data_IF_459302123119
#
_entry.id   IF_459302123119
#
_cell.length_a   1.000
_cell.length_b   1.000
_cell.length_c   1.000
_cell.angle_alpha   90.00
_cell.angle_beta   90.00
_cell.angle_gamma   90.00
#
_symmetry.space_group_name_H-M   'P 1'
#
loop_
_entity.id
_entity.type
_entity.pdbx_description
1 polymer ?
#
# COMPACT_ATOMS: atom_id res chain seq x y z
N UNK A 1 13.11 31.47 -13.37
CA UNK A 1 13.08 30.56 -12.16
C UNK A 1 12.16 30.82 -11.28
N UNK A 2 10.78 30.71 -11.59
CA UNK A 2 9.82 31.57 -10.71
C UNK A 2 8.28 30.52 -10.71
N UNK A 3 8.48 29.71 -12.07
CA UNK A 3 6.83 28.78 -12.42
C UNK A 3 6.82 27.27 -11.75
N UNK A 4 8.18 26.67 -11.21
CA UNK A 4 7.92 25.45 -10.03
C UNK A 4 7.16 25.58 -9.25
N UNK A 5 6.57 26.65 -8.28
CA UNK A 5 6.58 27.12 -6.85
C UNK A 5 5.19 27.49 -6.72
N UNK A 6 4.45 27.22 -8.06
CA UNK A 6 2.99 27.78 -7.62
C UNK A 6 1.96 26.20 -8.19
N UNK A 7 2.51 25.48 -8.33
CA UNK A 7 1.80 23.99 -8.25
C UNK A 7 1.62 23.25 -6.81
N UNK A 8 0.48 23.07 -6.58
CA UNK A 8 0.39 22.66 -4.93
C UNK A 8 0.50 20.87 -5.17
N UNK A 9 0.84 20.30 -6.22
CA UNK A 9 1.01 19.08 -6.11
C UNK A 9 2.68 18.69 -5.83
N UNK A 10 3.81 19.69 -6.58
CA UNK A 10 4.70 19.99 -6.51
C UNK A 10 5.51 20.00 -4.99
N UNK A 11 4.66 21.25 -4.73
CA UNK A 11 5.26 21.64 -3.12
C UNK A 11 4.73 20.61 -2.32
N UNK A 12 3.77 19.66 -2.20
CA UNK A 12 3.86 18.49 -1.31
C UNK A 12 4.55 17.70 -1.93
N UNK A 13 4.81 17.03 -2.65
CA UNK A 13 5.50 16.32 -3.58
C UNK A 13 6.91 16.27 -3.10
N UNK A 14 7.54 17.78 -2.68
CA UNK A 14 8.64 17.93 -1.99
C UNK A 14 8.72 17.65 -0.75
N UNK A 15 7.79 17.82 0.13
CA UNK A 15 7.79 17.71 1.44
C UNK A 15 7.32 16.09 1.88
N UNK A 16 6.23 15.67 0.98
CA UNK A 16 6.08 14.04 1.40
C UNK A 16 6.92 13.14 0.67
N UNK A 17 7.85 13.42 0.34
CA UNK A 17 9.09 12.73 -0.46
C UNK A 17 9.35 11.01 0.39
N UNK A 18 10.34 10.38 -0.50
CA UNK A 18 10.57 8.72 0.30
C UNK A 18 11.16 8.68 1.61
N UNK A 19 11.53 10.06 2.03
CA UNK A 19 12.28 9.84 3.38
C UNK A 19 11.33 10.70 4.76
N UNK A 20 10.42 11.03 4.37
CA UNK A 20 9.26 11.75 5.04
C UNK A 20 9.31 11.83 6.72
N UNK A 21 9.84 12.18 7.56
CA UNK A 21 10.24 11.57 9.08
C UNK A 21 10.85 9.80 9.13
N UNK A 22 10.17 9.29 8.18
CA UNK A 22 10.58 7.55 8.35
C UNK A 22 12.07 7.78 8.54
N UNK A 23 11.71 6.96 9.67
CA UNK A 23 13.73 6.41 10.19
C UNK A 23 13.62 4.47 9.99
N UNK A 24 12.29 3.80 9.64
CA UNK A 24 12.33 2.51 9.38
C UNK A 24 12.62 1.89 7.87
N UNK A 25 12.72 0.53 8.00
CA UNK A 25 13.45 0.00 6.55
C UNK A 25 12.82 -1.42 6.16
N UNK A 26 12.05 -1.23 4.80
CA UNK A 26 11.56 -2.43 4.68
C UNK A 26 12.12 -3.64 4.94
N UNK A 27 12.91 -4.05 4.97
CA UNK A 27 14.04 -5.31 5.71
C UNK A 27 14.79 -4.86 6.97
N UNK A 28 14.57 -5.78 7.88
CA UNK A 28 15.88 -5.98 8.65
C UNK A 28 17.00 -7.12 9.04
N UNK A 29 17.99 -7.01 9.43
CA UNK A 29 19.25 -8.16 9.28
C UNK A 29 19.94 -7.69 10.02
N UNK A 30 20.20 -8.94 11.33
CA UNK A 30 21.21 -8.74 12.34
C UNK A 30 21.51 -9.88 13.19
N UNK A 31 22.56 -9.76 13.42
CA UNK A 31 23.62 -11.10 13.94
C UNK A 31 22.87 -10.47 15.91
N UNK A 32 22.71 -11.49 16.73
CA UNK A 32 22.15 -11.67 17.62
C UNK A 32 23.04 -12.64 18.65
N UNK A 33 24.14 -12.03 18.85
CA UNK A 33 24.90 -12.95 20.12
C UNK A 33 24.23 -13.11 21.33
N UNK A 34 23.32 -12.54 21.59
CA UNK A 34 22.58 -12.62 22.85
C UNK A 34 21.24 -13.50 22.44
N UNK A 35 21.25 -14.25 21.59
CA UNK A 35 20.06 -14.95 21.18
C UNK A 35 20.30 -16.34 22.28
N UNK A 36 19.51 -16.76 22.80
CA UNK A 36 20.02 -17.91 23.55
C UNK A 36 19.87 -19.41 22.84
N UNK A 37 20.31 -20.12 23.08
CA UNK A 37 20.14 -21.58 22.44
C UNK A 37 18.71 -22.28 22.29
N UNK A 38 18.17 -22.14 21.45
CA UNK A 38 16.73 -22.72 21.74
C UNK A 38 16.31 -24.10 22.36
N UNK A 39 17.59 -25.18 22.41
CA UNK A 39 17.03 -26.05 22.93
C UNK A 39 15.95 -26.63 22.35
N UNK A 40 16.54 -27.02 20.45
CA UNK A 40 15.53 -27.47 19.17
C UNK A 40 15.12 -28.71 19.55
N UNK A 41 13.94 -29.40 20.02
CA UNK A 41 13.77 -30.72 19.70
C UNK A 41 12.46 -31.16 18.52
N UNK A 42 12.97 -32.12 18.10
CA UNK A 42 12.18 -32.57 17.07
C UNK A 42 11.10 -33.95 17.08
N UNK A 43 10.01 -34.29 17.56
CA UNK A 43 9.42 -35.39 18.21
C UNK A 43 10.30 -35.87 19.01
N UNK A 44 10.56 -34.82 20.06
CA UNK A 44 11.18 -35.06 21.38
C UNK A 44 12.32 -35.66 21.46
N UNK A 45 13.13 -35.32 19.95
CA UNK A 45 14.73 -35.62 20.19
C UNK A 45 15.08 -33.88 20.06
N UNK A 46 16.25 -34.09 20.35
CA UNK A 46 17.06 -32.61 20.86
C UNK A 46 17.76 -32.85 19.44
N UNK A 47 18.07 -31.48 18.72
CA UNK A 47 18.73 -31.80 17.53
C UNK A 47 19.48 -30.43 17.86
N UNK A 48 21.21 -30.96 17.64
CA UNK A 48 22.34 -30.23 17.89
C UNK A 48 22.64 -28.95 17.34
N UNK A 49 22.92 -27.67 18.16
CA UNK A 49 23.94 -26.66 17.14
C UNK A 49 24.68 -26.34 17.58
N UNK A 50 25.65 -26.27 16.62
CA UNK A 50 25.18 -25.82 15.65
C UNK A 50 24.95 -27.49 14.80
N UNK A 51 24.30 -27.15 13.32
CA UNK A 51 23.58 -29.03 13.16
C UNK A 51 24.71 -29.84 12.49
N UNK A 52 24.18 -31.09 12.65
CA UNK A 52 25.15 -31.63 12.21
C UNK A 52 24.65 -32.69 10.74
N UNK A 53 25.64 -33.03 10.54
CA UNK A 53 24.61 -33.83 9.05
C UNK A 53 24.06 -34.93 9.61
N UNK A 54 23.88 -35.69 11.04
CA UNK A 54 23.32 -36.91 11.14
C UNK A 54 21.85 -36.29 11.43
N UNK A 55 21.55 -34.81 12.61
CA UNK A 55 20.68 -34.37 12.73
C UNK A 55 19.77 -33.72 11.54
N UNK A 56 21.06 -33.34 10.79
CA UNK A 56 20.19 -32.63 9.17
C UNK A 56 19.54 -33.88 8.42
N UNK A 57 19.80 -35.24 8.67
CA UNK A 57 19.39 -36.30 7.87
C UNK A 57 18.10 -37.09 8.85
N UNK A 58 18.04 -37.06 9.96
CA UNK A 58 17.14 -36.80 10.74
C UNK A 58 15.43 -35.89 10.38
N UNK A 59 16.37 -34.80 10.52
CA UNK A 59 15.16 -34.04 10.56
C UNK A 59 14.33 -33.94 8.76
N UNK A 60 14.87 -34.27 7.66
CA UNK A 60 14.53 -34.91 6.15
C UNK A 60 13.27 -35.92 6.39
N UNK A 61 13.99 -37.12 7.69
CA UNK A 61 12.86 -38.30 7.57
C UNK A 61 11.45 -37.45 8.56
N UNK A 62 12.27 -36.91 9.10
CA UNK A 62 10.79 -36.34 10.18
C UNK A 62 9.98 -35.16 8.78
N UNK A 63 10.52 -34.85 7.81
CA UNK A 63 9.28 -33.59 7.04
C UNK A 63 8.55 -34.54 6.31
N UNK A 64 7.12 -34.21 5.51
CA UNK A 64 6.18 -34.20 5.18
C UNK A 64 6.87 -34.46 3.76
N UNK A 65 7.67 -34.09 3.24
CA UNK A 65 8.43 -34.59 1.65
C UNK A 65 9.95 -34.97 1.70
N UNK A 66 10.45 -35.95 2.74
CA UNK A 66 11.48 -36.68 2.82
C UNK A 66 12.30 -36.43 1.24
N UNK A 67 13.32 -36.10 1.44
CA UNK A 67 14.70 -36.42 -0.06
C UNK A 67 14.70 -37.75 -0.15
N UNK A 68 14.30 -38.13 -1.60
CA UNK A 68 13.87 -39.55 -2.34
C UNK A 68 13.60 -39.61 -3.42
N UNK A 69 13.30 -38.51 -4.08
CA UNK A 69 13.24 -38.28 -5.57
C UNK A 69 13.05 -37.13 -6.31
N UNK A 70 14.87 -37.51 -6.70
CA UNK A 70 15.51 -36.37 -7.26
C UNK A 70 14.71 -34.43 -7.72
N UNK A 71 15.19 -33.23 -6.96
CA UNK A 71 15.00 -32.43 -6.98
C UNK A 71 15.16 -31.40 -5.99
N UNK A 72 15.84 -30.96 -6.27
CA UNK A 72 16.46 -29.71 -5.03
C UNK A 72 15.45 -28.91 -4.62
N UNK A 73 14.41 -29.06 -3.73
CA UNK A 73 13.14 -28.01 -2.89
C UNK A 73 13.51 -29.09 -1.48
N UNK A 74 13.48 -27.58 -0.69
CA UNK A 74 13.76 -27.54 0.70
C UNK A 74 13.34 -28.79 2.03
N UNK A 75 13.91 -29.00 2.69
CA UNK A 75 12.88 -29.89 3.90
C UNK A 75 12.65 -29.04 5.05
N UNK A 76 10.97 -28.98 4.75
CA UNK A 76 10.35 -28.14 5.08
C UNK A 76 9.22 -29.14 6.45
N UNK A 77 9.62 -29.27 7.77
CA UNK A 77 9.00 -29.57 8.58
C UNK A 77 7.72 -28.59 9.02
N UNK A 78 7.07 -29.18 9.72
CA UNK A 78 5.25 -28.89 10.15
C UNK A 78 5.58 -28.29 11.62
N UNK A 79 5.31 -27.32 11.86
CA UNK A 79 5.29 -26.49 13.26
C UNK A 79 5.29 -27.17 14.49
N UNK A 80 4.15 -27.95 13.89
CA UNK A 80 3.37 -29.09 15.47
C UNK A 80 4.32 -30.19 15.72
N UNK A 81 5.44 -30.19 15.38
CA UNK A 81 6.79 -31.17 15.17
C UNK A 81 7.73 -30.90 16.06
N UNK A 82 7.81 -29.25 16.28
CA UNK A 82 8.95 -28.41 16.73
C UNK A 82 8.40 -28.39 18.11
N UNK A 83 9.41 -28.06 18.93
CA UNK A 83 9.53 -27.42 20.35
C UNK A 83 10.58 -27.15 20.95
N UNK A 84 10.47 -26.36 21.72
CA UNK A 84 11.46 -25.04 21.98
C UNK A 84 11.58 -25.51 23.68
N UNK A 85 12.76 -26.52 23.97
CA UNK A 85 13.07 -26.57 26.04
C UNK A 85 13.49 -25.39 26.61
N UNK A 86 14.18 -24.23 25.74
CA UNK A 86 15.41 -23.14 26.67
C UNK A 86 13.74 -22.21 26.75
N UNK A 87 13.24 -21.83 28.05
CA UNK A 87 12.15 -20.79 28.41
C UNK A 87 12.31 -19.35 27.95
N UNK A 88 14.18 -19.17 27.57
CA UNK A 88 14.45 -18.00 27.08
C UNK A 88 14.36 -17.75 25.94
N UNK A 89 13.97 -18.70 24.89
CA UNK A 89 14.38 -18.69 23.90
C UNK A 89 12.44 -17.45 23.47
N UNK A 90 11.79 -17.65 24.00
CA UNK A 90 10.50 -17.29 23.80
C UNK A 90 10.55 -15.55 24.62
N UNK A 91 11.14 -15.58 25.23
CA UNK A 91 11.25 -14.50 26.11
C UNK A 91 12.25 -13.54 25.30
N UNK A 92 13.75 -13.91 24.36
CA UNK A 92 14.23 -13.50 23.10
C UNK A 92 13.01 -13.09 22.26
N UNK A 93 12.23 -13.92 21.53
CA UNK A 93 11.17 -13.49 20.46
C UNK A 93 10.12 -12.47 21.07
N UNK A 94 10.13 -12.41 22.39
CA UNK A 94 8.80 -11.47 22.44
C UNK A 94 10.31 -10.10 22.94
N UNK A 95 11.33 -9.96 23.39
CA UNK A 95 11.93 -8.50 23.35
C UNK A 95 12.14 -7.89 22.41
N UNK A 96 11.89 -8.43 20.94
CA UNK A 96 12.49 -7.93 19.59
C UNK A 96 11.79 -6.40 19.44
N UNK A 97 11.25 -5.49 20.37
CA UNK A 97 10.65 -4.07 20.03
C UNK A 97 11.77 -3.64 19.02
N UNK A 98 13.65 -4.23 18.74
CA UNK A 98 13.59 -4.00 18.20
C UNK A 98 13.33 -3.73 16.42
N UNK A 99 13.26 -5.12 16.19
CA UNK A 99 12.89 -5.48 15.02
C UNK A 99 11.51 -4.59 14.69
N UNK A 100 10.49 -4.28 15.52
CA UNK A 100 9.40 -3.88 15.13
C UNK A 100 9.76 -2.35 14.92
N UNK A 101 10.83 -1.46 15.38
CA UNK A 101 11.34 0.06 15.46
C UNK A 101 12.18 -0.03 14.42
N UNK A 102 13.13 -1.39 13.68
CA UNK A 102 13.72 -1.39 12.93
C UNK A 102 12.71 -1.30 12.00
N UNK A 103 11.53 -2.23 11.72
CA UNK A 103 10.80 -2.27 10.45
C UNK A 103 9.59 -0.44 10.66
N UNK A 104 10.01 0.41 11.32
CA UNK A 104 9.69 1.39 11.68
C UNK A 104 8.04 1.40 12.26
N UNK A 105 7.85 0.42 12.92
CA UNK A 105 6.43 0.08 13.73
C UNK A 105 6.47 1.15 15.59
N UNK A 106 5.73 1.84 15.69
CA UNK A 106 5.82 2.22 16.82
C UNK A 106 5.75 1.30 17.97
N UNK A 107 6.68 1.10 18.94
CA UNK A 107 7.24 0.31 20.39
C UNK A 107 6.11 0.20 21.00
N UNK A 108 4.78 0.14 20.55
CA UNK A 108 3.44 0.16 21.50
C UNK A 108 2.39 -0.90 21.01
N UNK A 109 2.91 -1.14 19.49
CA UNK A 109 2.21 -2.47 18.82
C UNK A 109 2.32 -3.81 19.77
N UNK A 110 1.25 -4.81 20.40
CA UNK A 110 1.38 -6.05 20.39
C UNK A 110 1.81 -6.78 19.43
N UNK A 111 2.74 -7.93 19.07
CA UNK A 111 3.08 -8.67 17.94
C UNK A 111 3.50 -10.22 18.83
N UNK A 112 2.40 -10.83 17.76
CA UNK A 112 2.53 -12.29 18.16
C UNK A 112 3.75 -12.92 17.20
N UNK A 113 4.33 -13.79 17.61
CA UNK A 113 5.07 -14.31 16.91
C UNK A 113 4.70 -16.09 16.24
N UNK A 114 4.33 -16.27 15.43
CA UNK A 114 3.82 -18.00 15.17
C UNK A 114 4.76 -18.41 14.43
N UNK A 115 5.04 -19.40 14.67
CA UNK A 115 6.27 -20.20 14.01
C UNK A 115 4.99 -20.96 12.92
N UNK A 116 6.04 -20.89 11.30
CA UNK A 116 5.21 -21.16 10.29
C UNK A 116 6.17 -22.13 9.84
N UNK A 117 7.17 -22.36 9.89
CA UNK A 117 7.45 -23.74 9.23
C UNK A 117 9.11 -23.75 9.81
N UNK A 118 10.00 -24.90 10.04
CA UNK A 118 10.86 -25.15 9.68
C UNK A 118 11.76 -25.78 8.77
N UNK A 119 12.58 -25.01 8.44
CA UNK A 119 13.24 -25.23 7.07
C UNK A 119 14.94 -25.44 7.11
N UNK A 120 15.07 -26.84 5.96
CA UNK A 120 16.63 -27.18 6.24
C UNK A 120 16.68 -27.21 4.38
N UNK A 121 17.74 -26.08 4.20
CA UNK A 121 17.85 -26.04 3.02
C UNK A 121 19.40 -26.88 2.69
N UNK A 122 19.88 -27.69 1.32
CA UNK A 122 20.42 -28.42 1.42
C UNK A 122 20.90 -28.11 -0.69
N UNK A 123 22.36 -28.90 -0.91
CA UNK A 123 23.01 -29.04 -2.04
C UNK A 123 22.40 -30.48 -2.79
N UNK A 124 21.79 -30.80 -4.00
CA UNK A 124 22.17 -29.88 -4.74
C UNK A 124 20.87 -28.92 -5.30
N UNK A 125 20.52 -27.62 -5.30
CA UNK A 125 19.61 -26.84 -5.54
C UNK A 125 19.66 -26.60 -6.59
N UNK A 126 18.53 -27.21 -7.29
CA UNK A 126 18.14 -26.41 -8.57
C UNK A 126 17.27 -25.22 -8.62
N UNK A 127 18.13 -24.04 -8.85
CA UNK A 127 17.14 -22.73 -9.37
C UNK A 127 15.82 -22.65 -9.87
N UNK A 128 14.75 -23.06 -8.72
CA UNK A 128 13.63 -22.43 -8.65
C UNK A 128 13.59 -21.27 -7.81
N UNK A 129 13.53 -20.10 -8.63
CA UNK A 129 13.53 -18.78 -7.98
C UNK A 129 12.23 -18.72 -6.80
N UNK A 130 12.24 -19.04 -5.82
CA UNK A 130 11.22 -19.07 -4.68
C UNK A 130 11.02 -17.72 -4.25
N UNK A 131 10.01 -17.18 -5.47
CA UNK A 131 9.55 -15.80 -5.37
C UNK A 131 8.61 -16.38 -3.85
N UNK A 132 9.53 -16.39 -2.80
CA UNK A 132 8.37 -16.46 -1.67
C UNK A 132 7.15 -14.74 -1.66
N UNK A 133 6.11 -15.05 -2.70
CA UNK A 133 5.02 -14.06 -2.34
C UNK A 133 4.31 -14.09 -1.24
N UNK A 134 4.69 -14.39 0.34
CA UNK A 134 4.35 -14.61 0.81
C UNK A 134 3.04 -14.30 1.26
N UNK A 135 2.00 -15.31 0.77
CA UNK A 135 0.29 -15.30 0.81
C UNK A 135 -0.27 -14.93 1.89
N UNK A 136 -0.59 -13.91 2.21
CA UNK A 136 -1.05 -13.22 3.70
C UNK A 136 -1.92 -14.66 3.72
N UNK A 137 -1.34 -16.08 4.79
CA UNK A 137 -2.26 -17.21 5.21
C UNK A 137 -2.89 -16.71 6.17
N UNK A 138 -2.73 -15.68 7.34
CA UNK A 138 -3.43 -15.65 8.59
C UNK A 138 -3.74 -13.78 8.27
N UNK A 139 -4.79 -13.30 9.02
CA UNK A 139 -5.48 -12.06 8.99
C UNK A 139 -4.61 -11.55 10.26
N UNK A 140 -3.98 -10.45 9.86
CA UNK A 140 -3.16 -9.65 10.57
C UNK A 140 -1.37 -10.07 10.52
N UNK A 141 -1.58 -11.00 9.59
CA UNK A 141 -0.10 -11.06 9.22
C UNK A 141 0.94 -9.95 8.29
N UNK A 142 1.76 -8.75 8.98
CA UNK A 142 2.31 -7.91 8.25
C UNK A 142 3.45 -7.99 7.92
N UNK A 143 4.60 -8.83 8.11
CA UNK A 143 5.75 -9.23 7.83
C UNK A 143 6.29 -11.07 8.78
N UNK A 144 7.43 -11.59 7.68
CA UNK A 144 7.75 -12.57 8.34
C UNK A 144 9.15 -12.20 8.93
N UNK A 145 9.65 -12.64 10.10
CA UNK A 145 10.74 -13.13 10.62
C UNK A 145 11.66 -14.83 10.39
N UNK A 146 12.57 -14.84 9.65
CA UNK A 146 13.53 -15.69 9.84
C UNK A 146 14.61 -15.74 11.06
N UNK A 147 14.25 -16.77 11.48
CA UNK A 147 15.60 -17.33 12.49
C UNK A 147 16.98 -18.52 12.23
N UNK A 148 17.92 -17.94 11.34
CA UNK A 148 18.77 -18.62 10.58
C UNK A 148 19.45 -19.01 11.78
N UNK A 149 19.68 -20.72 12.15
CA UNK A 149 20.12 -21.17 13.43
C UNK A 149 21.40 -21.37 13.32
N UNK A 150 22.51 -21.95 14.05
CA UNK A 150 23.79 -21.73 13.77
C UNK A 150 23.99 -23.31 12.61
N UNK A 151 25.00 -23.24 11.59
CA UNK A 151 24.70 -24.55 10.93
C UNK A 151 26.01 -23.93 9.44
N UNK A 152 26.67 -25.25 8.96
CA UNK A 152 27.60 -24.56 8.69
C UNK A 152 27.18 -25.55 7.19
N UNK A 153 27.26 -23.67 6.26
CA UNK A 153 27.21 -23.56 4.48
C UNK A 153 27.50 -22.57 3.93
N UNK A 154 27.51 -22.39 2.72
CA UNK A 154 28.08 -21.32 1.67
C UNK A 154 27.07 -21.42 0.87
N UNK A 155 27.18 -20.14 0.45
CA UNK A 155 26.42 -19.78 -0.58
C UNK A 155 25.19 -19.41 0.17
N UNK A 156 23.94 -19.25 -1.02
CA UNK A 156 22.40 -18.82 0.04
C UNK A 156 22.53 -17.18 0.61
N UNK A 157 22.62 -16.28 -0.51
CA UNK A 157 22.78 -15.36 -0.16
C UNK A 157 20.76 -14.81 -0.58
N UNK A 158 20.86 -13.92 0.33
CA UNK A 158 18.80 -13.44 0.27
C UNK A 158 19.08 -11.88 -0.44
N UNK A 159 18.17 -11.99 -1.41
CA UNK A 159 18.08 -10.74 -1.76
C UNK A 159 16.68 -10.10 -1.53
N UNK A 160 16.59 -9.04 -0.96
CA UNK A 160 15.28 -8.30 -0.42
C UNK A 160 14.98 -7.19 -1.31
N UNK A 161 13.66 -6.97 -2.18
CA UNK A 161 13.42 -5.75 -2.64
C UNK A 161 12.03 -5.20 -2.30
N UNK A 162 12.04 -4.21 -2.32
CA UNK A 162 10.77 -3.30 -2.15
C UNK A 162 10.71 -2.31 -3.22
N UNK A 163 9.77 -2.08 -4.06
CA UNK A 163 9.57 -1.21 -5.39
C UNK A 163 11.04 -1.31 -6.08
N UNK A 164 12.01 0.04 -6.31
CA UNK A 164 13.09 -0.09 -6.90
C UNK A 164 14.21 -0.47 -6.24
N UNK A 165 14.26 -0.38 -4.38
CA UNK A 165 15.36 -0.66 -3.80
C UNK A 165 15.18 -1.95 -4.10
N UNK A 166 16.36 -2.46 -3.90
CA UNK A 166 17.11 -3.93 -3.50
C UNK A 166 18.17 -4.13 -2.50
N UNK A 167 18.41 -4.81 -1.33
CA UNK A 167 19.71 -5.28 -0.89
C UNK A 167 19.40 -6.67 -0.65
N UNK A 168 20.93 -6.83 -0.92
CA UNK A 168 21.37 -8.44 -0.77
C UNK A 168 21.92 -8.67 0.60
N UNK A 169 21.62 -9.69 1.45
CA UNK A 169 22.14 -10.15 2.52
C UNK A 169 22.90 -11.38 2.64
N UNK A 170 24.33 -11.13 3.07
CA UNK A 170 25.20 -12.13 3.33
C UNK A 170 25.64 -13.07 4.67
N UNK A 171 25.24 -14.13 4.69
CA UNK A 171 25.11 -14.43 6.22
C UNK A 171 26.52 -15.86 6.50
N UNK A 172 27.26 -15.89 4.89
CA UNK A 172 27.75 -17.11 5.02
C UNK A 172 28.96 -17.08 6.37
N UNK A 173 29.89 -16.15 6.43
CA UNK A 173 31.00 -15.63 7.36
C UNK A 173 30.61 -16.06 8.88
N UNK A 174 29.40 -15.84 9.41
CA UNK A 174 29.46 -15.83 11.21
C UNK A 174 28.36 -17.58 11.42
N UNK A 175 27.44 -18.20 9.81
CA UNK A 175 27.13 -19.31 10.22
C UNK A 175 27.35 -20.28 10.92
N UNK A 176 27.90 -20.65 11.97
CA UNK A 176 28.67 -21.63 12.69
C UNK A 176 28.38 -21.52 13.78
N UNK A 177 28.21 -20.43 14.36
CA UNK A 177 28.45 -19.68 15.75
C UNK A 177 27.03 -18.63 16.12
N UNK A 178 26.82 -18.14 15.16
CA UNK A 178 25.63 -17.04 15.50
C UNK A 178 24.04 -17.17 15.00
N UNK A 179 23.26 -16.78 15.89
CA UNK A 179 21.68 -16.93 15.72
C UNK A 179 21.65 -15.34 14.62
N UNK A 180 21.50 -15.33 13.64
CA UNK A 180 20.63 -14.29 12.64
C UNK A 180 19.39 -14.38 12.44
N UNK A 181 18.67 -13.04 12.98
CA UNK A 181 17.69 -12.38 12.58
C UNK A 181 17.32 -11.68 11.32
N UNK A 182 16.66 -12.30 10.44
CA UNK A 182 16.21 -11.46 9.27
C UNK A 182 14.37 -11.00 9.20
N UNK A 183 14.04 -9.97 9.22
CA UNK A 183 12.66 -9.75 8.95
C UNK A 183 12.51 -8.37 7.93
N UNK A 184 11.09 -8.82 7.06
CA UNK A 184 10.89 -7.97 5.90
C UNK A 184 9.39 -8.00 5.42
N UNK A 185 8.80 -7.26 4.69
CA UNK A 185 7.26 -7.03 5.15
C UNK A 185 6.97 -7.88 4.10
N UNK A 186 5.45 -8.14 3.88
CA UNK A 186 4.50 -9.43 3.47
C UNK A 186 4.94 -9.16 1.42
N UNK A 187 4.94 -7.64 1.56
CA UNK A 187 4.93 -6.86 -0.26
C UNK A 187 5.93 -7.23 -0.34
N UNK A 188 7.14 -7.29 0.22
CA UNK A 188 8.85 -7.23 0.21
C UNK A 188 9.12 -8.88 -0.65
N UNK A 189 9.48 -8.49 -1.99
CA UNK A 189 9.86 -9.53 -2.64
C UNK A 189 11.20 -10.20 -2.23
N UNK A 190 11.54 -11.14 -2.26
CA UNK A 190 12.46 -12.38 -1.44
C UNK A 190 13.13 -12.86 -2.52
N UNK A 191 14.51 -12.92 -2.96
CA UNK A 191 14.97 -14.22 -3.64
C UNK A 191 16.13 -14.63 -3.38
N UNK A 192 16.21 -15.99 -3.11
CA UNK A 192 17.39 -16.83 -2.13
C UNK A 192 18.28 -17.54 -3.39
N UNK A 193 19.65 -17.11 -3.10
CA UNK A 193 20.19 -17.80 -4.16
C UNK A 193 20.83 -19.61 -3.43
N UNK A 194 20.90 -20.15 -4.40
CA UNK A 194 21.42 -21.70 -3.70
C UNK A 194 22.46 -21.54 -2.77
N UNK A 195 21.96 -22.47 -1.69
CA UNK A 195 23.46 -23.23 -0.70
C UNK A 195 24.31 -24.39 -2.01
N UNK A 196 25.46 -24.22 -1.99
CA UNK A 196 26.65 -24.06 -2.54
C UNK A 196 27.34 -25.51 -1.72
N UNK A 197 27.13 -25.43 -0.30
CA UNK A 197 27.88 -26.10 0.47
C UNK A 197 26.85 -26.53 2.02
N UNK A 198 27.11 -27.78 2.48
CA UNK A 198 26.80 -27.99 3.69
C UNK A 198 24.99 -27.38 3.95
N UNK A 199 24.30 -27.57 5.72
CA UNK A 199 23.08 -26.97 5.55
C UNK A 199 23.19 -26.06 6.01
N UNK A 200 21.67 -25.77 6.08
CA UNK A 200 20.91 -23.63 6.23
C UNK A 200 19.70 -23.94 7.22
N UNK A 201 20.06 -24.02 8.14
CA UNK A 201 18.93 -24.04 9.15
C UNK A 201 17.96 -22.89 9.49
N UNK A 202 16.47 -22.74 9.42
CA UNK A 202 15.86 -21.50 9.52
C UNK A 202 14.39 -21.94 9.92
N UNK A 203 14.34 -21.13 11.27
CA UNK A 203 12.78 -20.95 11.41
C UNK A 203 12.57 -19.62 10.79
N UNK A 204 10.96 -19.76 10.35
CA UNK A 204 10.31 -18.79 9.68
C UNK A 204 9.31 -18.77 10.89
N UNK A 205 9.07 -17.44 10.97
CA UNK A 205 7.70 -16.80 11.51
C UNK A 205 6.93 -15.85 10.93
N UNK A 206 5.49 -15.87 11.14
CA UNK A 206 4.73 -14.90 10.93
C UNK A 206 4.41 -13.90 11.85
N UNK A 207 4.98 -12.82 11.64
CA UNK A 207 4.68 -11.35 12.82
C UNK A 207 3.11 -10.87 12.34
N UNK A 208 2.22 -10.85 13.71
CA UNK A 208 1.07 -10.90 13.34
C UNK A 208 0.67 -9.89 14.09
N UNK A 209 -0.38 -9.09 14.22
CA UNK A 209 -0.43 -7.59 14.96
C UNK A 209 -2.00 -7.89 15.50
N UNK A 210 -1.77 -7.98 17.18
CA UNK A 210 -2.66 -8.61 18.15
C UNK A 210 -3.90 -7.25 18.43
N UNK A 211 -3.44 -6.11 17.98
CA UNK A 211 -4.32 -4.61 18.21
C UNK A 211 -4.13 -4.66 16.85
N UNK A 212 -5.28 -4.23 16.59
CA UNK A 212 -5.51 -2.90 15.21
C UNK A 212 -5.89 -1.88 15.51
N UNK A 213 -6.17 -1.21 17.13
CA UNK A 213 -5.90 0.04 17.60
C UNK A 213 -4.50 0.40 18.18
N UNK A 214 -4.00 1.07 16.45
CA UNK A 214 -2.82 1.82 16.97
C UNK A 214 -2.83 3.11 18.20
N UNK A 215 -1.84 3.52 18.65
CA UNK A 215 -1.56 4.44 19.53
C UNK A 215 -1.17 5.52 18.76
N UNK A 216 -1.33 6.40 18.60
CA UNK A 216 -1.17 8.27 18.28
C UNK A 216 0.69 8.36 18.26
N UNK A 217 0.99 8.07 17.50
CA UNK A 217 2.00 8.59 16.64
C UNK A 217 2.64 10.28 16.69
N UNK A 218 2.82 9.86 17.85
CA UNK A 218 3.61 11.79 17.95
C UNK A 218 4.35 12.32 17.55
N UNK A 219 4.23 13.35 17.15
CA UNK A 219 5.19 14.19 16.39
C UNK A 219 6.69 13.81 17.04
N UNK A 220 7.89 13.24 16.48
CA UNK A 220 9.24 13.89 17.26
C UNK A 220 9.75 14.58 16.47
N UNK A 221 10.47 15.41 18.06
CA UNK A 221 11.17 16.96 17.64
C UNK A 221 11.95 16.83 16.60
N UNK A 222 12.34 15.70 15.59
CA UNK A 222 13.31 15.62 14.55
C UNK A 222 12.60 16.15 13.27
N UNK A 223 11.16 16.33 13.32
CA UNK A 223 10.32 16.32 12.15
C UNK A 223 9.45 17.64 11.93
N UNK A 224 9.71 18.25 13.43
CA UNK A 224 9.08 20.01 13.40
C UNK A 224 9.30 20.75 12.00
N UNK A 225 10.54 20.85 11.64
CA UNK A 225 10.15 22.17 9.85
C UNK A 225 9.22 21.12 8.94
N UNK A 226 9.65 19.77 8.77
CA UNK A 226 8.85 19.06 7.55
C UNK A 226 7.18 19.41 8.22
N UNK A 227 6.45 19.19 9.03
CA UNK A 227 5.72 19.39 9.82
C UNK A 227 4.66 20.84 9.38
N UNK A 228 5.63 21.93 10.05
CA UNK A 228 5.41 23.17 9.95
C UNK A 228 5.31 23.10 8.35
N UNK A 229 6.76 22.89 7.57
CA UNK A 229 6.43 23.20 5.65
C UNK A 229 5.31 22.44 5.52
N UNK A 230 4.67 21.58 5.71
CA UNK A 230 3.29 20.74 5.29
C UNK A 230 2.08 21.74 5.44
N UNK A 231 2.04 22.03 7.24
CA UNK A 231 0.79 23.25 7.75
C UNK A 231 0.87 24.12 6.46
N UNK A 232 1.83 25.00 6.38
CA UNK A 232 2.02 26.11 5.12
C UNK A 232 1.32 25.83 3.93
N UNK A 233 2.04 24.71 3.57
CA UNK A 233 1.50 24.21 2.28
C UNK A 233 -0.55 23.74 2.21
N UNK A 234 -0.71 23.26 3.21
CA UNK A 234 -2.57 22.78 3.02
C UNK A 234 -3.13 24.30 3.61
N UNK A 235 -2.02 25.30 4.16
CA UNK A 235 -3.01 26.50 4.57
C UNK A 235 -2.91 27.43 3.81
N UNK A 236 -2.15 27.32 2.33
CA UNK A 236 -1.86 27.97 1.48
C UNK A 236 -3.35 27.32 0.39
N UNK A 237 -3.43 25.75 0.27
CA UNK A 237 -4.33 25.04 -0.50
C UNK A 237 -5.83 25.88 0.26
N UNK A 238 -5.68 25.61 1.28
CA UNK A 238 -7.46 25.95 1.85
C UNK A 238 -7.36 27.98 1.56
N UNK A 239 -6.24 28.12 2.01
CA UNK A 239 -7.00 29.75 1.64
C UNK A 239 -6.57 30.19 -0.18
N UNK A 240 -6.52 29.15 -0.75
CA UNK A 240 -7.21 29.71 -2.72
C UNK A 240 -5.53 30.39 -2.61
N UNK A 241 -4.25 30.12 -2.29
CA UNK A 241 -3.11 31.01 -2.58
C UNK A 241 -2.65 29.95 -4.00
N UNK A 242 -2.62 29.06 -4.30
CA UNK A 242 -2.65 28.27 -5.67
C UNK A 242 -3.03 28.52 -6.61
N UNK A 243 -2.89 29.29 -7.55
CA UNK A 243 -3.02 29.60 -9.36
C UNK A 243 -4.12 28.28 -10.04
N UNK A 244 -2.95 26.94 -9.27
CA UNK A 244 -3.27 25.52 -10.62
C UNK A 244 -3.99 24.47 -9.26
N UNK A 245 -4.92 24.51 -9.45
CA UNK A 245 -5.46 22.95 -8.47
C UNK A 245 -5.60 22.02 -9.48
N UNK A 246 -5.30 20.60 -9.49
CA UNK A 246 -6.00 19.63 -9.24
C UNK A 246 -7.55 19.42 -10.27
N UNK A 247 -7.41 18.95 -11.43
CA UNK A 247 -9.17 19.19 -12.04
C UNK A 247 -10.05 18.51 -11.43
N UNK A 248 -9.86 17.55 -10.18
CA UNK A 248 -10.77 17.04 -9.02
C UNK A 248 -10.66 17.49 -8.02
N UNK A 249 -10.21 18.72 -7.54
CA UNK A 249 -9.83 19.30 -6.20
C UNK A 249 -9.11 18.24 -5.27
N UNK A 250 -8.69 17.51 -5.57
CA UNK A 250 -8.08 16.42 -4.56
C UNK A 250 -6.64 15.88 -5.15
N UNK A 251 -5.78 15.33 -4.39
CA UNK A 251 -4.39 14.84 -4.23
C UNK A 251 -4.20 13.44 -3.62
N UNK A 252 -3.63 12.72 -5.12
CA UNK A 252 -3.10 11.53 -4.46
C UNK A 252 -2.08 11.18 -4.47
N UNK A 253 -1.65 10.67 -3.40
CA UNK A 253 -0.50 10.44 -2.66
C UNK A 253 -0.07 8.90 -2.98
N UNK A 254 0.30 8.43 -3.90
CA UNK A 254 0.89 6.91 -4.11
C UNK A 254 1.89 6.21 -2.72
N UNK A 255 1.27 4.95 -2.26
CA UNK A 255 2.06 4.87 -1.07
C UNK A 255 3.12 3.84 -1.72
N UNK A 256 3.97 3.42 -1.06
CA UNK A 256 5.03 2.06 -1.08
C UNK A 256 4.42 0.77 -1.05
N UNK A 257 3.67 0.52 -0.27
CA UNK A 257 3.19 -0.75 0.55
C UNK A 257 1.89 -1.46 -0.51
N UNK A 258 1.53 -2.30 -1.09
CA UNK A 258 0.51 -2.83 -1.56
C UNK A 258 -0.66 -3.48 -0.32
N UNK A 259 -1.84 -2.96 -0.62
CA UNK A 259 -2.13 -3.18 0.29
C UNK A 259 -3.57 -3.93 0.10
N UNK A 260 -4.30 -4.74 0.50
CA UNK A 260 -5.72 -5.68 -0.04
C UNK A 260 -6.69 -5.20 0.38
N UNK A 261 -7.91 -5.08 -0.18
CA UNK A 261 -9.20 -4.82 0.05
C UNK A 261 -9.83 -4.86 1.54
N UNK A 262 -9.49 -6.04 2.36
CA UNK A 262 -9.62 -6.09 3.39
C UNK A 262 -8.17 -6.03 4.67
N UNK A 263 -7.24 -5.41 4.27
CA UNK A 263 -6.43 -4.39 5.00
C UNK A 263 -7.05 -2.28 5.21
N UNK A 264 -7.32 -2.37 3.72
CA UNK A 264 -8.22 -1.10 3.25
C UNK A 264 -9.48 -0.86 4.55
N UNK A 265 -10.13 -2.10 4.19
CA UNK A 265 -11.35 -1.73 5.55
C UNK A 265 -10.92 -1.76 6.95
N UNK A 266 -9.80 -2.06 7.27
CA UNK A 266 -9.32 -1.93 8.75
C UNK A 266 -8.64 -0.41 8.72
N UNK A 267 -8.23 0.09 7.93
CA UNK A 267 -8.15 1.89 7.29
C UNK A 267 -6.67 1.89 7.96
N UNK A 268 -6.36 3.12 8.46
CA UNK A 268 -5.16 3.38 8.91
C UNK A 268 -4.28 2.40 10.03
N UNK A 269 -4.66 1.64 10.69
CA UNK A 269 -4.27 0.43 11.53
C UNK A 269 -3.78 -0.59 10.37
N UNK A 270 -3.99 -0.80 8.89
CA UNK A 270 -3.25 -1.85 8.35
C UNK A 270 -1.80 -1.12 7.59
N UNK A 271 -2.03 0.17 8.37
CA UNK A 271 -0.68 0.42 7.04
C UNK A 271 0.52 -0.19 7.68
N UNK A 272 1.66 -0.11 6.92
CA UNK A 272 2.89 -0.76 6.94
C UNK A 272 4.02 0.32 6.64
N UNK A 273 5.06 0.16 7.64
CA UNK A 273 6.47 0.56 7.31
C UNK A 273 6.30 2.58 7.11
N UNK A 274 6.88 2.96 6.12
CA UNK A 274 6.92 4.21 5.81
C UNK A 274 5.39 5.10 5.40
N UNK A 275 4.55 4.15 5.16
CA UNK A 275 3.03 4.78 4.91
C UNK A 275 2.11 4.94 6.24
N UNK A 276 2.32 3.85 7.03
CA UNK A 276 1.89 4.30 8.49
C UNK A 276 2.41 5.15 8.71
N UNK A 277 3.73 5.14 8.77
CA UNK A 277 4.28 6.89 9.50
C UNK A 277 3.76 8.37 8.81
N UNK A 278 3.84 8.15 7.12
CA UNK A 278 3.37 9.40 7.04
C UNK A 278 1.74 9.77 7.21
N UNK A 279 0.78 8.41 6.75
CA UNK A 279 -0.35 9.03 7.26
C UNK A 279 -0.78 9.73 8.49
N UNK A 280 0.02 8.94 9.62
CA UNK A 280 0.10 9.21 11.30
C UNK A 280 0.57 10.55 11.14
N UNK A 281 1.52 11.67 10.71
CA UNK A 281 2.12 12.56 10.14
C UNK A 281 0.90 13.81 9.21
N UNK A 282 0.58 13.09 8.80
CA UNK A 282 -0.13 13.98 7.69
C UNK A 282 -1.27 14.88 7.91
N UNK A 283 -2.73 12.98 9.04
CA UNK A 283 -3.25 13.24 9.17
C UNK A 283 -3.76 14.32 10.55
N UNK A 284 -3.48 14.50 11.40
CA UNK A 284 -3.19 15.61 12.39
C UNK A 284 -3.29 17.23 11.86
N UNK A 285 -2.37 17.42 10.80
CA UNK A 285 -2.06 18.84 10.17
C UNK A 285 -3.41 18.70 8.83
N UNK A 286 -3.96 17.92 8.49
CA UNK A 286 -4.77 17.81 7.46
C UNK A 286 -6.36 18.07 8.44
N UNK A 287 -6.78 17.27 9.55
CA UNK A 287 -7.52 17.63 10.22
C UNK A 287 -7.70 18.72 10.93
N UNK A 288 -6.71 19.42 10.76
CA UNK A 288 -6.62 21.01 11.85
C UNK A 288 -6.97 21.89 10.88
N UNK A 289 -6.96 21.38 9.90
CA UNK A 289 -6.91 22.72 8.35
C UNK A 289 -8.61 22.14 7.55
N UNK A 290 -9.44 21.36 7.86
CA UNK A 290 -10.61 20.81 7.38
C UNK A 290 -10.20 20.04 6.57
N UNK A 291 -8.84 19.29 5.62
CA UNK A 291 -8.49 18.10 5.26
C UNK A 291 -9.50 16.86 5.57
N UNK A 292 -9.85 16.20 4.63
CA UNK A 292 -10.20 14.78 5.12
C UNK A 292 -9.45 13.88 3.86
N UNK A 293 -8.91 12.61 4.88
CA UNK A 293 -7.72 11.65 4.34
C UNK A 293 -8.87 10.24 4.22
N UNK A 294 -8.33 9.81 2.62
CA UNK A 294 -9.27 8.30 2.26
C UNK A 294 -7.65 7.32 1.60
N UNK A 295 -8.10 6.55 2.03
CA UNK A 295 -7.11 5.46 1.56
C UNK A 295 -8.04 4.97 -0.08
N UNK A 296 -7.31 4.60 -1.15
CA UNK A 296 -7.69 4.02 -2.11
C UNK A 296 -7.14 2.82 -3.17
N UNK A 297 -7.75 2.11 -3.99
CA UNK A 297 -6.94 1.36 -4.56
C UNK A 297 -6.97 2.17 -6.04
N UNK A 298 -5.57 2.67 -6.27
CA UNK A 298 -5.01 3.03 -7.23
C UNK A 298 -4.44 2.23 -8.47
N UNK A 299 -5.19 1.84 -9.82
CA UNK A 299 -5.17 1.02 -10.76
C UNK A 299 -4.70 2.52 -12.48
N UNK A 300 -3.41 1.66 -12.22
CA UNK A 300 -2.90 2.83 -13.98
C UNK A 300 -3.01 1.26 -14.97
N UNK A 301 -3.23 1.72 -16.12
CA UNK A 301 -3.18 1.01 -17.50
C UNK A 301 -2.63 1.92 -17.83
N UNK A 302 -1.66 1.51 -19.05
CA UNK A 302 -1.22 2.30 -20.52
C UNK A 302 -1.94 1.05 -21.73
N UNK A 303 -2.47 1.69 -23.02
CA UNK A 303 -3.02 0.89 -24.10
C UNK A 303 -1.66 1.02 -24.84
N UNK A 304 -1.12 0.62 -24.76
CA UNK A 304 -0.19 0.11 -26.41
C UNK A 304 -1.41 -0.70 -26.83
N UNK A 305 -2.15 0.28 -28.12
CA UNK A 305 -2.51 -0.73 -29.25
C UNK A 305 -1.41 -1.52 -29.43
N UNK A 306 -1.65 -3.27 -29.78
CA UNK A 306 -0.65 -4.24 -30.72
C UNK A 306 -1.18 -3.53 -31.98
N UNK A 307 0.11 -2.83 -32.23
CA UNK A 307 -0.46 -2.50 -33.78
C UNK A 307 -0.09 -3.38 -34.64
N UNK A 308 -0.89 -3.65 -34.83
CA UNK A 308 -0.76 -4.33 -36.50
C UNK A 308 -0.22 -2.97 -37.34
N UNK A 309 1.02 -3.28 -37.36
CA UNK A 309 1.30 -2.33 -38.43
C UNK A 309 0.86 -1.91 -39.64
N UNK A 310 0.26 -0.40 -38.93
CA UNK A 310 -0.28 0.36 -40.03
C UNK A 310 1.41 1.07 -41.15
N UNK A 311 1.50 0.17 -42.70
CA UNK A 311 2.29 1.14 -43.22
C UNK A 311 1.52 2.70 -43.96
N UNK A 312 2.08 3.84 -43.60
CA UNK A 312 1.71 5.11 -44.31
C UNK A 312 2.20 4.56 -45.82
N UNK A 313 1.81 5.52 -47.03
CA UNK A 313 1.78 5.44 -48.32
C UNK A 313 3.12 5.49 -48.94
N UNK A 314 4.02 6.20 -47.50
CA UNK A 314 5.85 6.04 -48.25
C UNK A 314 6.21 4.94 -47.96
N UNK A 315 5.57 3.81 -46.87
CA UNK A 315 6.45 2.63 -46.74
C UNK A 315 7.65 2.99 -45.17
N UNK A 316 6.95 3.99 -44.51
CA UNK A 316 7.56 4.53 -43.21
C UNK A 316 6.97 3.86 -42.04
N UNK A 317 7.78 3.23 -40.99
CA UNK A 317 7.17 2.50 -40.06
C UNK A 317 6.47 3.92 -39.21
N UNK A 318 5.15 3.86 -38.79
CA UNK A 318 4.75 4.03 -37.99
C UNK A 318 4.30 3.70 -36.33
N UNK A 319 5.48 4.55 -35.55
CA UNK A 319 5.53 3.93 -34.61
C UNK A 319 4.19 4.41 -33.93
N UNK A 320 3.28 3.23 -33.16
CA UNK A 320 2.39 3.81 -32.65
C UNK A 320 2.63 4.79 -31.06
N UNK A 321 1.49 5.16 -31.24
CA UNK A 321 1.73 6.73 -30.25
C UNK A 321 1.13 5.92 -29.53
N UNK A 322 1.92 5.86 -28.23
CA UNK A 322 0.75 5.36 -26.78
C UNK A 322 -0.13 5.95 -26.28
N UNK A 323 -1.22 5.40 -25.87
CA UNK A 323 -2.33 5.92 -25.66
C UNK A 323 -1.77 7.00 -24.12
N UNK A 324 -2.93 8.14 -23.87
CA UNK A 324 -1.94 8.42 -22.68
C UNK A 324 -2.74 7.74 -21.19
N UNK A 325 -1.61 8.13 -20.24
CA UNK A 325 -2.14 7.26 -19.12
C UNK A 325 -3.53 7.36 -18.64
N UNK A 326 -3.97 6.46 -18.29
CA UNK A 326 -4.69 6.35 -17.71
C UNK A 326 -4.58 6.04 -15.73
N UNK A 327 -5.24 6.90 -15.04
CA UNK A 327 -5.56 6.15 -13.64
C UNK A 327 -6.76 6.06 -13.14
N UNK A 328 -7.11 5.12 -12.43
CA UNK A 328 -8.40 4.92 -11.91
C UNK A 328 -8.35 4.50 -10.06
N UNK A 329 -9.50 5.47 -9.38
CA UNK A 329 -9.24 5.31 -8.00
C UNK A 329 -10.25 4.73 -7.70
N UNK A 330 -10.51 3.90 -6.92
CA UNK A 330 -11.89 2.96 -6.79
C UNK A 330 -11.48 2.50 -4.72
N UNK A 331 -12.13 1.54 -4.69
CA UNK A 331 -12.58 1.05 -3.54
C UNK A 331 -11.90 2.35 -2.11
N UNK A 332 -12.76 3.52 -2.25
CA UNK A 332 -12.57 4.49 -0.80
C UNK A 332 -12.60 3.57 0.04
N UNK A 333 -11.69 3.75 1.60
CA UNK A 333 -11.93 3.92 2.81
C UNK A 333 -11.65 5.14 3.46
N UNK A 334 -12.39 5.55 4.72
CA UNK A 334 -11.50 6.55 5.03
C UNK A 334 -10.90 6.13 6.47
N UNK A 335 -10.23 6.47 7.14
CA UNK A 335 -8.69 6.04 7.90
C UNK A 335 -9.00 5.09 8.81
N UNK A 336 -11.04 5.20 9.18
CA UNK A 336 -11.49 4.18 10.69
C UNK A 336 -11.79 3.07 9.46
N UNK A 337 -11.93 2.90 8.23
CA UNK A 337 -12.34 1.66 7.74
C UNK A 337 -13.79 1.70 6.93
N UNK A 338 -14.38 2.69 6.98
CA UNK A 338 -15.60 3.48 6.21
C UNK A 338 -15.42 3.29 4.79
N UNK A 339 -16.23 2.19 4.18
CA UNK A 339 -16.51 1.91 3.11
C UNK A 339 -17.22 3.59 2.34
N UNK A 340 -16.49 4.62 1.34
CA UNK A 340 -17.08 5.38 0.83
C UNK A 340 -17.10 5.21 -0.63
N UNK A 341 -18.26 4.65 -0.90
CA UNK A 341 -18.46 3.74 -2.33
C UNK A 341 -18.76 5.44 -3.36
N UNK A 342 -17.99 5.02 -4.47
CA UNK A 342 -17.96 5.21 -5.25
C UNK A 342 -16.60 5.17 -5.86
N UNK A 343 -16.44 5.59 -7.56
CA UNK A 343 -14.79 5.24 -8.59
C UNK A 343 -14.81 6.29 -9.45
N UNK A 344 -13.51 6.66 -9.55
CA UNK A 344 -13.39 7.92 -10.44
C UNK A 344 -12.13 7.61 -11.52
N UNK A 345 -13.17 7.32 -12.81
CA UNK A 345 -12.54 6.42 -13.92
C UNK A 345 -11.52 7.19 -14.43
N UNK A 346 -11.13 8.83 -14.19
CA UNK A 346 -10.04 9.54 -15.29
C UNK A 346 -9.62 10.08 -14.53
N UNK A 347 -8.50 9.88 -13.27
CA UNK A 347 -8.19 10.52 -12.57
C UNK A 347 -6.83 11.45 -12.88
N UNK A 348 -6.85 12.42 -12.74
CA UNK A 348 -5.84 13.49 -13.26
C UNK A 348 -4.56 13.39 -13.08
N UNK A 349 -3.25 12.99 -13.81
CA UNK A 349 -2.56 12.28 -13.12
C UNK A 349 -1.49 13.73 -12.47
N UNK A 350 -1.75 15.18 -12.96
CA UNK A 350 -1.34 16.24 -12.44
C UNK A 350 -1.52 16.48 -10.81
N UNK A 351 -3.24 15.21 -10.77
CA UNK A 351 -3.07 15.09 -9.34
C UNK A 351 -2.47 14.27 -8.20
N UNK A 352 -1.22 13.13 -8.93
CA UNK A 352 -0.77 12.24 -8.47
C UNK A 352 0.60 12.47 -7.73
N UNK A 353 0.74 12.19 -6.62
CA UNK A 353 2.60 12.45 -6.08
C UNK A 353 2.85 10.91 -6.32
N UNK A 354 4.46 11.26 -6.79
CA UNK A 354 5.02 9.45 -6.35
C UNK A 354 4.21 8.74 -7.46
N UNK A 355 3.61 9.27 -8.93
CA UNK A 355 3.19 8.17 -10.06
C UNK A 355 3.64 6.67 -10.51
N UNK A 356 4.53 6.48 -9.26
CA UNK A 356 5.24 5.28 -10.08
C UNK A 356 5.98 5.61 -11.35
N UNK A 357 7.29 4.50 -12.38
CA UNK A 357 7.97 5.05 -13.16
C UNK A 357 6.87 4.02 -14.14
N UNK A 358 7.56 4.14 -15.55
CA UNK A 358 6.52 4.00 -16.55
C UNK A 358 6.56 2.09 -16.80
N UNK A 359 5.46 1.38 -16.21
CA UNK A 359 4.96 0.60 -16.08
C UNK A 359 3.67 -0.04 -16.98
N UNK A 360 3.47 -0.62 -17.77
CA UNK A 360 2.12 -1.11 -19.13
C UNK A 360 0.98 -1.05 -17.56
N UNK A 361 0.72 -1.76 -16.68
CA UNK A 361 0.05 -1.86 -15.60
C UNK A 361 0.13 -1.74 -13.99
N UNK A 362 -0.03 -1.40 -13.20
CA UNK A 362 0.12 -1.57 -12.13
C UNK A 362 -1.29 -1.06 -11.42
N UNK A 363 -1.25 -1.89 -10.01
CA UNK A 363 -2.52 -1.87 -8.78
C UNK A 363 -1.59 -1.41 -7.59
N UNK A 364 -1.81 -0.06 -7.06
CA UNK A 364 -1.47 0.18 -5.68
C UNK A 364 -2.16 0.43 -4.86
N UNK A 365 -1.94 1.08 -3.72
CA UNK A 365 -2.88 2.34 -2.78
C UNK A 365 -2.26 3.44 -2.88
N UNK A 366 -3.06 4.39 -2.92
CA UNK A 366 -3.05 5.69 -2.78
C UNK A 366 -4.04 6.01 -1.29
N UNK A 367 -2.86 7.01 -0.85
CA UNK A 367 -3.66 8.44 0.19
C UNK A 367 -4.67 9.26 -0.44
N UNK A 368 -5.53 9.41 -0.64
CA UNK A 368 -6.00 10.93 -1.01
C UNK A 368 -6.57 12.03 -0.36
N UNK A 369 -5.91 13.08 -0.44
CA UNK A 369 -5.82 14.62 0.44
C UNK A 369 -7.15 15.45 -0.31
N UNK A 370 -8.33 15.55 0.72
CA UNK A 370 -9.25 16.08 -0.37
C UNK A 370 -9.73 17.52 0.84
N UNK A 371 -10.28 18.72 0.63
CA UNK A 371 -10.44 19.31 1.56
C UNK A 371 -12.11 19.57 1.46
N UNK A 372 -12.69 19.37 3.15
CA UNK A 372 -13.98 19.59 3.17
C UNK A 372 -15.01 20.27 2.76
N UNK A 373 -14.83 21.37 1.98
CA UNK A 373 -15.31 22.63 1.38
C UNK A 373 -15.70 21.68 -0.37
N UNK A 374 -14.82 20.59 -0.72
CA UNK A 374 -14.49 20.14 -2.34
C UNK A 374 -15.58 18.83 -2.08
N UNK A 375 -15.46 17.88 -1.18
CA UNK A 375 -16.10 16.84 -0.57
C UNK A 375 -17.81 16.52 -1.52
N UNK A 376 -18.24 17.43 -1.99
CA UNK A 376 -19.65 17.29 -2.47
C UNK A 376 -19.25 17.53 -4.16
N UNK A 377 -18.25 18.09 -4.33
CA UNK A 377 -17.86 17.83 -5.84
C UNK A 377 -16.87 16.34 -6.28
N UNK A 378 -16.47 16.14 -4.92
CA UNK A 378 -15.78 14.97 -5.17
C UNK A 378 -16.57 13.69 -5.69
N UNK A 379 -17.87 13.58 -4.38
CA UNK A 379 -18.53 12.82 -4.21
C UNK A 379 -19.70 12.71 -5.16
N UNK A 380 -19.88 13.73 -6.42
CA UNK A 380 -20.50 14.21 -7.60
C UNK A 380 -19.53 13.09 -8.72
N UNK A 381 -18.33 13.56 -8.58
CA UNK A 381 -17.49 12.96 -9.58
C UNK A 381 -17.26 11.57 -9.57
N UNK A 382 -17.38 11.00 -7.97
CA UNK A 382 -17.17 9.39 -8.27
C UNK A 382 -18.29 8.47 -8.06
N UNK A 383 -19.56 8.97 -7.48
CA UNK A 383 -20.60 8.47 -7.52
C UNK A 383 -22.00 8.95 -8.47
N UNK A 384 -21.53 9.47 -9.27
CA UNK A 384 -22.57 10.10 -10.14
C UNK A 384 -23.51 11.39 -9.90
N UNK A 385 -24.50 11.55 -10.66
CA UNK A 385 -25.68 12.62 -10.27
C UNK A 385 -26.32 12.42 -9.28
N UNK A 386 -26.26 10.62 -9.11
CA UNK A 386 -27.31 10.22 -8.02
C UNK A 386 -27.20 11.27 -6.41
N UNK A 387 -25.54 10.73 -6.11
CA UNK A 387 -25.57 11.70 -4.77
C UNK A 387 -25.99 13.14 -5.13
N UNK A 388 -25.61 13.62 -5.86
CA UNK A 388 -26.27 15.01 -5.91
C UNK A 388 -27.82 15.27 -5.68
N UNK A 389 -28.38 14.53 -6.78
CA UNK A 389 -30.03 14.35 -6.33
C UNK A 389 -30.45 14.21 -5.13
N UNK A 390 -30.30 13.12 -4.19
CA UNK A 390 -30.70 12.49 -3.66
C UNK A 390 -30.21 13.46 -2.65
N UNK A 391 -28.87 14.63 -2.32
CA UNK A 391 -28.63 15.34 -1.27
C UNK A 391 -29.82 16.45 -2.01
N UNK A 392 -30.17 17.14 -2.82
CA UNK A 392 -31.19 18.10 -3.16
C UNK A 392 -32.73 17.21 -2.82
N UNK A 393 -32.78 16.13 -2.08
CA UNK A 393 -34.14 15.91 -2.69
C UNK A 393 -34.88 16.52 -1.42
N UNK A 394 -34.50 16.89 -0.01
CA UNK A 394 -34.61 17.76 1.03
C UNK A 394 -35.21 18.93 0.30
N UNK A 395 -34.55 19.62 -0.38
CA UNK A 395 -34.93 20.71 -0.29
C UNK A 395 -36.02 21.19 -1.41
N UNK A 396 -36.75 19.91 -2.18
CA UNK A 396 -38.09 20.02 -2.58
C UNK A 396 -39.50 20.41 -1.97
N UNK A 397 -39.14 20.22 -0.73
CA UNK A 397 -39.99 20.60 0.40
C UNK A 397 -39.64 22.57 0.91
N UNK A 398 -38.77 22.93 0.55
CA UNK A 398 -38.51 24.40 0.68
C UNK A 398 -38.76 25.13 -0.38
N UNK A 399 -39.05 26.58 -0.49
CA UNK A 399 -39.74 27.16 -1.01
C UNK A 399 -38.36 28.26 -1.75
N UNK A 400 -37.37 28.22 -0.98
CA UNK A 400 -35.75 29.03 -1.66
C UNK A 400 -34.80 27.86 -1.33
N UNK A 401 -34.12 27.53 -2.62
CA UNK A 401 -33.00 26.72 -1.62
C UNK A 401 -31.42 27.73 -1.20
N UNK A 402 -31.05 27.13 -0.56
CA UNK A 402 -29.62 27.87 0.04
C UNK A 402 -28.81 27.50 -1.29
N UNK A 403 -28.04 28.50 -0.76
CA UNK A 403 -26.40 28.54 -1.43
C UNK A 403 -25.66 27.49 -1.81
N UNK A 404 -25.91 26.26 -0.98
CA UNK A 404 -25.15 25.17 -0.83
C UNK A 404 -25.78 24.02 -1.93
N UNK A 405 -27.26 24.27 -1.93
CA UNK A 405 -27.90 23.60 -2.81
C UNK A 405 -27.78 24.02 -3.96
N UNK A 406 -27.71 25.44 -4.61
CA UNK A 406 -27.26 25.96 -5.79
C UNK A 406 -25.89 25.34 -5.90
N UNK A 407 -24.63 25.38 -5.39
CA UNK A 407 -23.75 25.05 -5.71
C UNK A 407 -23.83 23.81 -6.08
N UNK A 408 -24.50 22.75 -5.62
CA UNK A 408 -24.38 20.94 -5.87
C UNK A 408 -25.29 21.16 -7.08
N UNK A 409 -26.49 21.39 -7.59
CA UNK A 409 -26.90 21.63 -8.82
C UNK A 409 -26.02 22.00 -10.16
N UNK A 410 -25.09 23.56 -10.01
CA UNK A 410 -24.06 23.61 -10.72
C UNK A 410 -22.99 22.50 -10.79
N UNK A 411 -22.60 21.69 -9.71
CA UNK A 411 -21.73 20.43 -9.80
C UNK A 411 -22.25 19.45 -10.67
N UNK A 412 -23.62 19.25 -10.35
CA UNK A 412 -24.22 18.13 -11.38
C UNK A 412 -24.24 18.22 -12.50
N UNK A 413 -24.37 19.45 -13.00
CA UNK A 413 -24.80 20.12 -14.41
C UNK A 413 -23.51 20.07 -15.17
N UNK A 414 -22.20 20.56 -14.31
CA UNK A 414 -20.97 20.84 -14.82
C UNK A 414 -19.94 19.35 -14.78
N UNK A 415 -20.01 18.29 -14.00
CA UNK A 415 -19.63 16.80 -13.75
C UNK A 415 -19.80 15.74 -14.97
N UNK A 416 -21.05 15.94 -15.10
CA UNK A 416 -22.52 14.64 -15.79
C UNK A 416 -22.71 15.45 -16.68
N UNK A 417 -22.43 15.15 -17.74
CA UNK A 417 -22.28 15.51 -19.31
C UNK A 417 -23.86 14.17 -19.87
N UNK A 418 -23.55 13.38 -19.62
CA UNK A 418 -24.65 11.67 -20.18
C UNK A 418 -25.32 11.77 -18.72
N UNK A 419 -26.76 11.58 -18.84
CA UNK A 419 -27.35 11.49 -17.40
C UNK A 419 -28.68 11.01 -18.22
N UNK A 420 -29.68 10.16 -17.64
CA UNK A 420 -30.91 9.47 -17.55
C UNK A 420 -31.99 10.56 -17.98
N UNK A 421 -33.00 10.40 -18.47
CA UNK A 421 -34.34 11.25 -18.91
C UNK A 421 -34.71 11.53 -17.48
N UNK A 422 -34.78 10.43 -16.31
CA UNK A 422 -35.02 10.44 -15.44
C UNK A 422 -34.74 11.33 -13.94
N UNK A 423 -33.32 12.00 -14.56
CA UNK A 423 -32.14 12.74 -13.80
C UNK A 423 -32.56 13.97 -14.03
N UNK A 424 -32.52 14.21 -15.96
CA UNK A 424 -32.89 15.33 -16.24
C UNK A 424 -34.29 15.84 -15.68
N UNK A 425 -35.69 15.57 -15.37
CA UNK A 425 -36.89 15.61 -15.15
C UNK A 425 -36.76 15.90 -13.32
N UNK A 426 -35.73 15.36 -12.50
CA UNK A 426 -35.79 15.68 -11.08
C UNK A 426 -34.87 17.35 -11.34
N UNK A 427 -33.58 17.55 -11.96
CA UNK A 427 -32.77 18.48 -12.16
C UNK A 427 -34.37 19.95 -12.66
N UNK A 428 -35.10 19.44 -13.42
CA UNK A 428 -36.05 20.46 -14.06
C UNK A 428 -36.86 20.77 -12.84
N UNK A 429 -37.39 19.71 -12.17
CA UNK A 429 -38.46 19.75 -10.82
C UNK A 429 -37.69 20.90 -10.21
N UNK A 430 -36.35 20.64 -9.34
CA UNK A 430 -35.75 21.37 -8.76
C UNK A 430 -35.93 22.87 -9.20
N UNK A 431 -35.59 23.36 -10.10
CA UNK A 431 -35.19 24.35 -11.13
C UNK A 431 -36.94 25.59 -10.49
N UNK A 432 -38.28 24.52 -11.34
CA UNK A 432 -38.94 24.92 -10.98
C UNK A 432 -39.42 24.98 -9.77
N UNK A 433 -38.90 24.56 -8.58
CA UNK A 433 -39.26 24.73 -7.40
C UNK A 433 -39.09 25.54 -6.40
N UNK A 434 -37.99 25.54 -6.98
CA UNK A 434 -36.86 27.01 -6.52
C UNK A 434 -37.27 28.29 -7.19
N UNK A 435 -37.93 28.17 -8.47
CA UNK A 435 -37.98 29.43 -8.90
C UNK A 435 -36.78 30.25 -9.64
N UNK A 436 -35.76 28.78 -9.70
CA UNK A 436 -34.70 29.36 -10.34
C UNK A 436 -34.49 29.22 -11.70
N UNK A 437 -34.97 30.80 -12.52
CA UNK A 437 -34.68 30.52 -14.14
C UNK A 437 -33.58 30.50 -14.37
N UNK A 438 -32.71 30.85 -13.79
CA UNK A 438 -30.82 30.40 -14.50
C UNK A 438 -30.69 29.04 -14.34
N UNK A 439 -30.94 28.31 -13.32
CA UNK A 439 -30.96 27.07 -13.27
C UNK A 439 -31.34 26.33 -14.86
N UNK A 440 -32.84 26.95 -14.46
CA UNK A 440 -33.44 26.26 -15.69
C UNK A 440 -32.78 26.39 -17.09
N UNK A 441 -32.18 27.44 -17.45
CA UNK A 441 -31.47 27.96 -18.61
C UNK A 441 -30.42 26.88 -18.81
N UNK A 442 -29.48 26.98 -17.94
CA UNK A 442 -28.29 25.56 -17.70
C UNK A 442 -28.92 24.61 -17.97
N UNK A 443 -30.04 23.68 -17.41
CA UNK A 443 -30.30 22.42 -17.48
C UNK A 443 -30.81 22.26 -19.28
N UNK A 444 -31.41 23.38 -19.81
CA UNK A 444 -31.71 23.57 -21.23
C UNK A 444 -30.66 23.44 -22.13
N UNK A 445 -29.80 23.78 -21.72
CA UNK A 445 -28.67 24.14 -22.59
C UNK A 445 -28.03 22.57 -22.72
N UNK A 446 -27.53 22.23 -21.37
CA UNK A 446 -26.69 20.70 -21.57
C UNK A 446 -27.91 19.53 -21.93
N UNK A 447 -29.04 19.64 -21.71
CA UNK A 447 -29.97 18.86 -22.35
C UNK A 447 -29.87 18.32 -23.77
N UNK A 448 -30.35 19.90 -24.50
CA UNK A 448 -30.04 20.14 -25.99
C UNK A 448 -28.54 20.16 -26.42
N UNK A 449 -27.69 19.57 -25.67
CA UNK A 449 -25.98 19.43 -26.20
C UNK A 449 -26.40 17.94 -26.34
N UNK A 450 -26.81 17.60 -25.35
CA UNK A 450 -26.19 16.19 -24.99
C UNK A 450 -27.81 15.16 -26.59
N UNK A 451 -28.96 15.65 -26.85
CA UNK A 451 -29.66 15.72 -27.87
C UNK A 451 -29.13 15.45 -29.03
N UNK A 452 -27.75 16.15 -29.12
CA UNK A 452 -27.03 16.71 -31.09
C UNK A 452 -26.02 15.67 -30.58
N UNK A 453 -25.83 15.06 -29.73
CA UNK A 453 -24.72 14.18 -30.36
C UNK A 453 -25.14 12.32 -29.83
N UNK A 454 -26.08 12.16 -29.84
CA UNK A 454 -26.97 10.82 -30.35
C UNK A 454 -27.48 10.48 -31.59
N UNK A 455 -26.42 10.00 -32.20
CA UNK A 455 -27.15 9.55 -33.73
C UNK A 455 -28.22 9.25 -33.97
#
# INVERSE_FOLDING_TARGET
MAELGDVLVHDLATVLDKNFGYKGSFAYSKNRPDAPDPLLTIKNRLISLPLSEIDARYLNVCSDRPWGNGGGIPTIINPSLVSFQNPAWESFLQSNITISSCLGLPGSYEIRHKLHELVVYETPWRSHFLYYQDIQEEDGMFATMLVVLPSQYTGGEITVSHGSISKVIDDSTSCMTNIRVLSWYTDVKQKLKPITSGYRLVLSYSLIRCSLSGPEVMPTAANTSELTRLHEILERWHTGGYRQLPSHCMVGLVLGHHYSESELDIGQAALKGQDAHKVNQIFPVAQMLGFELWLAKLQHWCSVLDAETDYDSDGLECRPRPSPDQYQLDYFTDLKGNRVLGKIEYFDPKGLINPGGPKYYYCCTGLVIVHKEDMDRVMIIARGPNYGLDKLQASLNQDNPTPGNRKIADLILQYNREMEASMWKMMAQFALRWRDLDLWKKIIKHAMKVSRLSP
#
